data_IF_379852736401
#
_entry.id   IF_379852736401
#
_cell.length_a   1.000
_cell.length_b   1.000
_cell.length_c   1.000
_cell.angle_alpha   90.00
_cell.angle_beta   90.00
_cell.angle_gamma   90.00
#
_symmetry.space_group_name_H-M   'P 1'
#
loop_
_entity.id
_entity.type
_entity.pdbx_description
1 polymer ?
#
# COMPACT_ATOMS: atom_id res chain seq x y z
N UNK A 1 -0.09 0.70 0.43
CA UNK A 1 0.39 1.67 -0.75
C UNK A 1 -0.96 2.90 -0.56
N UNK A 2 -0.30 4.02 -0.68
CA UNK A 2 -1.09 5.50 -0.93
C UNK A 2 -0.80 6.43 -2.12
N UNK A 3 -1.13 7.37 -2.79
CA UNK A 3 -1.33 7.74 -3.58
C UNK A 3 -0.99 9.41 -2.64
N UNK A 4 0.45 9.72 -3.25
CA UNK A 4 0.65 10.96 -2.39
C UNK A 4 -0.10 12.31 -2.74
N UNK A 5 -0.75 12.81 -4.01
CA UNK A 5 -1.53 13.99 -4.42
C UNK A 5 -2.81 13.10 -3.94
N UNK A 6 -3.69 11.93 -2.98
CA UNK A 6 -4.70 11.62 -2.65
C UNK A 6 -5.30 13.02 -2.33
N UNK A 7 -6.47 13.10 -2.62
CA UNK A 7 -7.46 14.38 -2.26
C UNK A 7 -8.30 13.93 -1.46
N UNK A 8 -8.72 12.82 -1.15
CA UNK A 8 -9.79 12.33 -0.72
C UNK A 8 -9.71 11.94 0.80
N UNK A 9 -8.45 10.90 1.06
CA UNK A 9 -7.75 10.15 2.05
C UNK A 9 -6.12 11.01 2.40
N UNK A 10 -5.94 11.39 3.06
CA UNK A 10 -4.41 12.15 3.42
C UNK A 10 -3.80 10.49 3.67
N UNK A 11 -2.46 10.65 2.93
CA UNK A 11 -1.55 9.22 2.77
C UNK A 11 -1.37 9.57 4.22
N UNK A 12 -0.94 10.38 5.50
CA UNK A 12 -0.49 10.16 6.79
C UNK A 12 -1.38 9.36 7.46
N UNK A 13 -2.89 9.09 6.81
CA UNK A 13 -3.25 7.98 7.43
C UNK A 13 -2.98 6.59 7.15
N UNK A 14 -2.26 6.23 6.24
CA UNK A 14 -1.82 5.07 6.01
C UNK A 14 -0.65 4.76 6.61
N UNK A 15 0.31 5.77 6.20
CA UNK A 15 1.84 5.90 7.53
C UNK A 15 1.20 5.77 8.89
N UNK A 16 0.31 6.37 9.52
CA UNK A 16 -0.17 6.00 10.92
C UNK A 16 -0.82 4.74 10.84
N UNK A 17 -1.54 4.03 9.99
CA UNK A 17 -1.62 2.80 10.51
C UNK A 17 -0.53 1.84 10.20
N UNK A 18 0.31 1.99 9.59
CA UNK A 18 1.51 1.08 9.74
C UNK A 18 2.15 1.30 10.30
N UNK A 19 2.22 2.33 10.85
CA UNK A 19 3.43 1.79 12.50
C UNK A 19 2.61 1.37 13.00
N UNK A 20 1.31 1.48 13.15
CA UNK A 20 0.27 0.44 14.18
C UNK A 20 -0.23 -1.03 14.04
N UNK A 21 0.23 -1.38 12.86
CA UNK A 21 -0.07 -2.57 12.66
C UNK A 21 1.60 -3.26 12.33
N UNK A 22 1.85 -4.32 12.81
CA UNK A 22 2.64 -5.06 12.69
C UNK A 22 3.12 -5.80 11.27
N UNK A 23 1.75 -6.37 11.08
CA UNK A 23 2.22 -7.21 9.55
C UNK A 23 1.91 -6.28 8.12
N UNK A 24 1.55 -4.73 8.71
CA UNK A 24 1.08 -3.85 7.32
C UNK A 24 2.39 -3.24 7.09
N UNK A 25 2.79 -3.25 5.63
CA UNK A 25 3.68 -2.39 5.00
C UNK A 25 3.45 -0.95 4.23
N UNK A 26 4.04 -0.01 4.55
CA UNK A 26 3.75 1.34 4.14
C UNK A 26 4.86 1.45 2.64
N UNK A 27 3.99 2.01 1.65
CA UNK A 27 4.61 2.31 0.52
C UNK A 27 3.88 3.66 0.38
N UNK A 28 4.51 4.75 -0.68
CA UNK A 28 3.70 5.94 -0.81
C UNK A 28 4.07 6.10 -2.60
N UNK A 29 3.17 6.07 -3.22
CA UNK A 29 3.25 6.43 -4.69
C UNK A 29 3.50 8.10 -5.33
N UNK A 30 4.39 8.33 -5.73
CA UNK A 30 4.81 10.00 -5.41
C UNK A 30 3.80 10.37 -7.07
N UNK A 31 3.42 11.52 -6.99
CA UNK A 31 2.21 11.78 -7.96
C UNK A 31 0.48 11.04 -7.93
N UNK A 32 0.63 10.00 -7.64
CA UNK A 32 -0.68 9.61 -8.15
C UNK A 32 -1.97 9.52 -6.71
N UNK A 33 -3.00 9.81 -7.21
CA UNK A 33 -4.24 10.23 -6.47
C UNK A 33 -4.84 8.98 -6.28
N UNK A 34 -6.07 9.14 -5.56
CA UNK A 34 -6.70 7.91 -4.81
C UNK A 34 -7.46 6.86 -6.20
N UNK A 35 -7.53 7.36 -7.16
CA UNK A 35 -7.58 6.62 -8.06
C UNK A 35 -6.36 5.97 -8.73
N UNK A 36 -5.80 6.82 -9.22
CA UNK A 36 -4.39 6.12 -10.10
C UNK A 36 -3.20 5.46 -9.09
N UNK A 37 -3.34 5.53 -7.95
CA UNK A 37 -2.31 4.76 -7.39
C UNK A 37 -3.09 3.00 -8.12
N UNK A 38 -3.91 2.95 -7.97
CA UNK A 38 -4.29 1.63 -8.33
C UNK A 38 -3.59 0.66 -9.66
N UNK A 39 -2.98 1.18 -10.61
CA UNK A 39 -2.29 1.08 -11.76
C UNK A 39 -1.09 1.19 -11.08
N UNK A 40 -0.96 1.68 -10.46
CA UNK A 40 0.78 2.21 -10.25
C UNK A 40 1.34 1.14 -9.11
N UNK A 41 0.09 0.68 -8.08
CA UNK A 41 0.54 -0.01 -7.13
C UNK A 41 -0.01 -1.70 -7.70
N UNK A 42 -1.01 -1.93 -8.56
CA UNK A 42 -1.82 -3.08 -8.61
C UNK A 42 -0.51 -5.11 -8.72
N UNK A 43 0.70 -4.33 -9.46
CA UNK A 43 1.44 -5.53 -9.50
C UNK A 43 2.12 -5.90 -8.29
N UNK A 44 2.85 -4.80 -7.68
CA UNK A 44 3.61 -4.92 -6.19
C UNK A 44 2.43 -5.26 -5.23
N UNK A 45 1.32 -4.86 -5.16
CA UNK A 45 0.01 -5.49 -4.78
C UNK A 45 0.35 -6.75 -4.26
N UNK A 46 -0.20 -7.49 -5.64
CA UNK A 46 -0.36 -8.77 -5.84
C UNK A 46 0.86 -9.55 -5.60
N UNK A 47 1.83 -9.82 -6.16
CA UNK A 47 3.43 -9.71 -5.51
C UNK A 47 3.74 -9.76 -3.80
N UNK A 48 3.30 -8.69 -3.20
CA UNK A 48 2.90 -8.92 -1.66
C UNK A 48 2.13 -9.88 -0.98
N UNK A 49 0.85 -9.93 -2.01
CA UNK A 49 0.03 -10.76 -1.23
C UNK A 49 0.69 -12.40 -1.43
N UNK A 50 0.97 -12.76 -2.77
CA UNK A 50 2.05 -14.00 -2.77
C UNK A 50 2.99 -14.73 -1.85
N UNK A 51 3.93 -13.40 -1.85
CA UNK A 51 4.84 -13.88 -1.03
C UNK A 51 4.57 -14.31 0.66
N UNK A 52 2.79 -13.16 0.71
CA UNK A 52 2.85 -14.10 1.98
C UNK A 52 2.20 -14.98 2.09
N UNK A 53 1.58 -14.90 1.41
CA UNK A 53 0.51 -16.96 1.26
C UNK A 53 1.49 -17.96 0.69
N UNK A 54 2.75 -17.59 0.45
CA UNK A 54 3.82 -18.57 0.35
C UNK A 54 4.40 -18.81 1.41
N UNK A 55 4.65 -17.67 2.20
CA UNK A 55 5.14 -18.14 3.75
C UNK A 55 4.36 -18.54 4.57
N UNK A 56 3.21 -18.59 4.40
CA UNK A 56 1.94 -19.44 5.65
C UNK A 56 1.91 -20.56 5.53
N UNK A 57 2.08 -20.84 3.67
CA UNK A 57 2.78 -23.13 3.79
C UNK A 57 3.39 -23.24 3.64
N UNK A 58 4.76 -22.90 4.07
CA UNK A 58 6.04 -23.04 4.23
C UNK A 58 6.32 -23.60 6.04
#
# INVERSE_FOLDING_TARGET
MHGAADRVVPAGHGAWLARHRPEAEWREVAGAGHLSVLPAAAVSTLEWLGDREFRKNS
#
